data_IF_801311332145
#
_entry.id   IF_801311332145
#
_cell.length_a   1.000
_cell.length_b   1.000
_cell.length_c   1.000
_cell.angle_alpha   90.00
_cell.angle_beta   90.00
_cell.angle_gamma   90.00
#
_symmetry.space_group_name_H-M   'P 1'
#
loop_
_entity.id
_entity.type
_entity.pdbx_description
1 polymer ?
#
# COMPACT_ATOMS: atom_id res chain seq x y z
N UNK A 1 41.17 -81.17 -3.54
CA UNK A 1 41.49 -81.28 -1.30
C UNK A 1 41.04 -80.29 -1.02
N UNK A 2 39.48 -79.81 -0.86
CA UNK A 2 38.65 -80.03 0.44
C UNK A 2 38.50 -78.50 1.17
N UNK A 3 37.35 -77.99 0.77
CA UNK A 3 35.92 -78.01 1.76
C UNK A 3 35.95 -76.78 2.54
N UNK A 4 35.48 -75.56 2.59
CA UNK A 4 35.20 -75.24 4.44
C UNK A 4 33.76 -74.58 3.91
N UNK A 5 32.38 -75.00 3.62
CA UNK A 5 31.42 -74.30 4.53
C UNK A 5 30.67 -72.94 4.29
N UNK A 6 29.50 -73.14 3.34
CA UNK A 6 28.24 -71.66 3.11
C UNK A 6 27.80 -71.64 4.55
N UNK A 7 27.71 -70.38 5.34
CA UNK A 7 26.59 -70.27 6.56
C UNK A 7 25.37 -69.82 5.77
N UNK A 8 24.27 -70.64 6.16
CA UNK A 8 22.73 -69.53 5.57
C UNK A 8 22.63 -68.60 6.13
N UNK A 9 21.77 -67.71 5.10
CA UNK A 9 21.58 -66.22 5.07
C UNK A 9 20.05 -66.84 5.97
N UNK A 10 19.72 -66.59 6.83
CA UNK A 10 18.82 -65.84 7.61
C UNK A 10 18.64 -64.64 6.86
N UNK A 11 17.20 -64.89 6.47
CA UNK A 11 16.32 -63.91 5.61
C UNK A 11 15.19 -63.10 6.83
N UNK A 12 15.78 -61.93 7.62
CA UNK A 12 15.33 -61.04 8.63
C UNK A 12 13.91 -60.77 7.73
N UNK A 13 12.90 -60.67 8.51
CA UNK A 13 11.31 -60.80 7.29
C UNK A 13 11.77 -58.98 7.88
N UNK A 14 12.51 -57.88 7.53
CA UNK A 14 11.85 -56.27 7.76
C UNK A 14 11.00 -55.95 7.79
N UNK A 15 9.47 -57.12 6.96
CA UNK A 15 8.31 -56.54 7.30
C UNK A 15 7.18 -56.73 8.77
N UNK A 16 7.76 -58.18 9.33
CA UNK A 16 7.64 -58.18 10.36
C UNK A 16 8.11 -57.04 11.35
N UNK A 17 9.48 -56.60 11.46
CA UNK A 17 9.87 -55.70 11.96
C UNK A 17 9.25 -54.04 11.63
N UNK A 18 9.19 -53.99 10.57
CA UNK A 18 8.27 -52.61 10.24
C UNK A 18 7.25 -52.48 10.74
N UNK A 19 6.66 -53.80 10.96
CA UNK A 19 4.71 -53.97 11.32
C UNK A 19 4.88 -53.94 13.18
N UNK A 20 5.77 -54.44 13.44
CA UNK A 20 6.35 -54.17 14.72
C UNK A 20 6.48 -53.04 15.61
N UNK A 21 6.95 -52.44 14.81
CA UNK A 21 7.57 -50.57 15.23
C UNK A 21 6.03 -50.14 14.66
N UNK A 22 5.39 -49.75 14.07
CA UNK A 22 4.49 -49.32 13.96
C UNK A 22 3.17 -49.50 14.76
N UNK A 23 3.30 -50.97 15.82
CA UNK A 23 2.22 -51.46 15.94
C UNK A 23 2.72 -50.73 17.33
N UNK A 24 4.11 -50.49 18.01
CA UNK A 24 4.43 -49.80 19.04
C UNK A 24 4.25 -48.28 18.86
N UNK A 25 4.26 -47.70 17.75
CA UNK A 25 4.06 -46.18 17.25
C UNK A 25 2.20 -46.04 17.37
N UNK A 26 1.67 -46.67 17.11
CA UNK A 26 0.27 -46.25 17.53
C UNK A 26 -0.13 -46.52 19.18
N UNK A 27 0.31 -47.32 19.89
CA UNK A 27 0.74 -47.29 21.24
C UNK A 27 0.75 -45.95 22.10
N UNK A 28 1.83 -44.89 21.71
CA UNK A 28 2.48 -44.06 22.14
C UNK A 28 1.45 -42.62 21.80
N UNK A 29 0.42 -42.75 20.81
CA UNK A 29 0.28 -41.75 19.98
C UNK A 29 -0.56 -41.05 21.39
N UNK A 30 -1.30 -41.71 22.34
CA UNK A 30 -2.01 -41.20 23.79
C UNK A 30 -0.39 -40.32 24.43
N UNK A 31 0.37 -40.16 24.53
CA UNK A 31 1.26 -39.34 24.90
C UNK A 31 2.04 -38.42 24.58
N UNK A 32 1.82 -38.21 23.41
CA UNK A 32 2.53 -37.19 22.50
C UNK A 32 2.20 -35.29 22.76
N UNK A 33 1.08 -35.85 24.07
CA UNK A 33 0.57 -34.57 25.06
C UNK A 33 0.98 -34.21 25.76
N UNK A 34 1.76 -34.81 26.66
CA UNK A 34 2.75 -34.77 27.76
C UNK A 34 4.39 -34.56 27.09
N UNK A 35 4.33 -35.30 26.60
CA UNK A 35 5.84 -35.31 25.70
C UNK A 35 6.17 -34.01 25.39
N UNK A 36 5.22 -33.00 24.68
CA UNK A 36 5.69 -31.74 24.54
C UNK A 36 5.76 -30.78 25.37
N UNK A 37 4.89 -31.29 26.55
CA UNK A 37 5.05 -30.51 27.89
C UNK A 37 6.38 -30.63 28.45
N UNK A 38 6.37 -31.79 28.74
CA UNK A 38 7.85 -32.37 29.48
C UNK A 38 8.96 -32.20 28.98
N UNK A 39 8.82 -31.65 27.39
CA UNK A 39 10.25 -30.77 26.47
C UNK A 39 10.28 -29.35 26.74
N UNK A 40 9.16 -28.85 26.83
CA UNK A 40 8.83 -27.33 27.53
C UNK A 40 9.44 -27.17 29.00
N UNK A 41 9.14 -27.90 29.24
CA UNK A 41 9.68 -27.91 30.81
C UNK A 41 11.18 -27.76 30.83
N UNK A 42 11.15 -29.56 30.09
CA UNK A 42 12.91 -28.94 29.77
C UNK A 42 13.90 -27.96 29.40
N UNK A 43 12.87 -27.61 28.07
CA UNK A 43 13.82 -26.36 27.06
C UNK A 43 13.54 -25.50 28.40
N UNK A 44 12.84 -25.33 29.16
CA UNK A 44 12.57 -23.62 29.94
C UNK A 44 13.55 -23.78 31.34
N UNK A 45 13.86 -25.12 31.90
CA UNK A 45 14.78 -25.53 33.33
C UNK A 45 16.60 -25.40 32.47
N UNK A 46 16.66 -25.78 31.34
CA UNK A 46 17.98 -25.53 30.42
C UNK A 46 18.35 -23.93 30.40
N UNK A 47 16.96 -23.50 29.83
CA UNK A 47 16.93 -21.75 29.57
C UNK A 47 17.59 -21.23 30.68
N UNK A 48 16.64 -21.49 31.84
CA UNK A 48 16.77 -20.86 33.05
C UNK A 48 18.32 -21.12 34.30
N UNK A 49 18.69 -22.00 33.70
CA UNK A 49 20.33 -22.55 33.56
C UNK A 49 20.98 -21.72 33.35
N UNK A 50 21.05 -21.98 31.79
CA UNK A 50 21.78 -21.14 31.17
C UNK A 50 21.64 -19.35 31.33
N UNK A 51 20.95 -18.57 30.99
CA UNK A 51 20.79 -17.59 31.34
C UNK A 51 20.80 -16.86 32.51
N UNK A 52 21.40 -17.71 33.76
CA UNK A 52 21.19 -16.89 35.09
C UNK A 52 20.45 -15.91 35.80
N UNK A 53 19.35 -15.98 34.98
CA UNK A 53 18.30 -15.04 35.28
C UNK A 53 17.55 -15.27 36.67
N UNK A 54 17.88 -14.56 37.66
CA UNK A 54 16.98 -15.06 39.11
C UNK A 54 15.80 -14.52 39.15
N UNK A 55 14.86 -15.04 39.58
CA UNK A 55 13.39 -14.80 39.06
C UNK A 55 12.82 -13.42 39.82
N UNK A 56 13.46 -12.04 39.12
CA UNK A 56 13.67 -10.55 39.49
C UNK A 56 12.79 -9.77 38.42
N UNK A 57 11.74 -10.99 37.51
CA UNK A 57 11.17 -10.38 36.97
C UNK A 57 9.28 -10.49 36.89
N UNK A 58 9.60 -9.46 38.68
CA UNK A 58 7.95 -9.52 38.65
C UNK A 58 7.54 -8.26 38.18
N UNK A 59 7.78 -7.26 37.45
CA UNK A 59 7.46 -6.91 35.84
C UNK A 59 7.74 -7.02 34.64
N UNK A 60 7.76 -8.04 34.28
CA UNK A 60 7.47 -7.73 33.07
C UNK A 60 6.23 -7.52 32.68
N UNK A 61 5.96 -6.36 31.62
CA UNK A 61 4.81 -5.59 31.69
C UNK A 61 4.61 -6.77 30.40
N UNK A 62 3.14 -6.99 30.74
CA UNK A 62 2.58 -7.74 29.16
C UNK A 62 2.42 -6.95 28.17
N UNK A 63 3.34 -7.31 27.04
CA UNK A 63 3.71 -6.67 25.99
C UNK A 63 2.60 -7.12 24.86
N UNK A 64 1.89 -8.26 24.99
CA UNK A 64 0.62 -8.64 24.24
C UNK A 64 -0.60 -9.17 24.91
N UNK A 65 -1.67 -8.37 24.71
CA UNK A 65 -2.67 -8.59 25.40
C UNK A 65 -3.72 -9.27 24.07
N UNK A 66 -4.00 -10.48 23.95
CA UNK A 66 -4.96 -10.77 23.25
C UNK A 66 -6.24 -10.48 22.89
N UNK A 67 -6.58 -10.04 21.79
CA UNK A 67 -7.67 -9.33 21.87
C UNK A 67 -8.81 -10.21 21.84
N UNK A 68 -10.36 -9.82 22.20
CA UNK A 68 -11.50 -10.98 22.57
C UNK A 68 -12.06 -11.45 20.80
N UNK A 69 -11.92 -12.69 20.89
CA UNK A 69 -12.19 -12.91 19.28
C UNK A 69 -13.66 -13.17 19.49
N UNK A 70 -14.50 -13.45 18.12
CA UNK A 70 -15.91 -13.70 17.84
C UNK A 70 -16.53 -14.37 18.80
N UNK A 71 -16.19 -15.50 19.91
CA UNK A 71 -16.67 -16.35 20.77
C UNK A 71 -16.70 -15.91 21.80
N UNK A 72 -16.35 -14.48 22.47
CA UNK A 72 -16.10 -13.88 23.59
C UNK A 72 -17.01 -12.33 23.11
N UNK A 73 -18.93 -12.69 22.70
CA UNK A 73 -19.72 -11.40 22.35
C UNK A 73 -19.72 -10.29 23.55
N UNK A 74 -19.91 -10.37 24.37
CA UNK A 74 -20.22 -9.81 25.87
C UNK A 74 -18.60 -8.99 26.14
N UNK A 75 -17.42 -9.72 25.46
CA UNK A 75 -16.00 -8.57 25.69
C UNK A 75 -16.24 -7.60 24.52
N UNK A 76 -16.73 -8.10 23.32
CA UNK A 76 -16.30 -7.30 22.31
C UNK A 76 -17.12 -6.09 22.51
N UNK A 77 -18.50 -6.29 23.09
CA UNK A 77 -19.08 -5.19 23.18
C UNK A 77 -19.01 -4.00 24.61
N UNK A 78 -17.82 -5.20 25.38
CA UNK A 78 -17.30 -3.70 26.63
C UNK A 78 -16.50 -3.62 25.85
N UNK A 79 -15.51 -4.30 25.09
CA UNK A 79 -14.57 -3.58 24.23
C UNK A 79 -14.58 -1.77 23.22
N UNK A 80 -15.79 -2.37 22.59
CA UNK A 80 -16.19 -1.28 21.85
C UNK A 80 -16.81 -0.11 22.60
N UNK A 81 -17.50 -0.19 23.48
CA UNK A 81 -18.20 0.89 23.99
C UNK A 81 -17.11 1.37 24.93
N UNK A 82 -16.24 1.04 25.18
CA UNK A 82 -14.50 1.55 26.18
C UNK A 82 -14.34 2.17 25.08
N UNK A 83 -13.96 1.69 24.24
CA UNK A 83 -13.02 2.37 22.65
C UNK A 83 -13.94 4.07 22.33
N UNK A 84 -15.40 4.08 22.16
CA UNK A 84 -15.85 4.80 22.11
C UNK A 84 -15.78 5.63 22.77
N UNK A 85 -16.40 5.35 23.95
CA UNK A 85 -15.72 6.39 25.15
C UNK A 85 -14.14 6.76 25.72
N UNK A 86 -12.93 6.33 25.25
CA UNK A 86 -11.52 6.51 25.07
C UNK A 86 -11.79 8.09 23.88
N UNK A 87 -12.44 7.79 22.36
CA UNK A 87 -12.05 7.75 21.51
C UNK A 87 -13.09 9.23 21.70
N UNK A 88 -14.17 9.30 22.33
CA UNK A 88 -14.92 10.66 22.50
C UNK A 88 -14.12 11.50 23.40
N UNK A 89 -13.32 10.83 24.71
CA UNK A 89 -12.94 11.86 25.30
C UNK A 89 -11.17 12.14 24.78
N UNK A 90 -10.59 11.88 23.74
CA UNK A 90 -9.37 12.58 22.88
C UNK A 90 -10.29 13.29 21.76
N UNK A 91 -11.51 12.98 21.45
CA UNK A 91 -11.96 14.24 20.47
C UNK A 91 -12.77 15.33 20.94
N UNK A 92 -12.82 15.26 22.52
CA UNK A 92 -12.64 16.83 23.56
C UNK A 92 -10.81 17.24 23.42
N UNK A 93 -10.64 16.05 23.42
CA UNK A 93 -8.73 17.38 23.63
C UNK A 93 -8.29 18.06 22.70
N UNK A 94 -9.32 17.76 21.28
CA UNK A 94 -8.77 18.22 20.34
C UNK A 94 -9.33 19.84 19.91
N UNK A 95 -8.27 20.16 19.77
CA UNK A 95 -8.81 22.37 19.53
C UNK A 95 -9.91 22.72 18.70
N UNK A 96 -10.90 23.00 18.53
CA UNK A 96 -12.05 23.34 18.02
C UNK A 96 -11.99 25.03 16.79
N UNK A 97 -12.49 24.59 15.81
CA UNK A 97 -12.36 26.03 15.41
C UNK A 97 -12.12 27.40 15.94
N UNK A 98 -13.10 27.53 16.71
CA UNK A 98 -12.87 28.77 17.45
C UNK A 98 -11.91 29.05 18.56
N UNK A 99 -11.39 27.73 18.74
CA UNK A 99 -10.16 27.91 20.12
C UNK A 99 -8.75 28.29 19.34
N UNK A 100 -8.56 27.70 17.86
CA UNK A 100 -7.60 27.64 16.85
C UNK A 100 -7.68 29.39 16.32
N UNK A 101 -8.58 29.89 16.23
CA UNK A 101 -8.67 30.97 15.29
C UNK A 101 -8.10 32.53 16.90
N UNK A 102 -8.29 32.12 18.18
CA UNK A 102 -7.99 32.58 19.81
C UNK A 102 -6.80 32.14 20.18
N UNK A 103 -6.29 31.47 19.51
CA UNK A 103 -4.60 31.00 19.51
C UNK A 103 -3.96 31.75 18.85
N UNK A 104 -4.38 31.93 16.93
CA UNK A 104 -4.17 33.03 16.32
C UNK A 104 -4.14 34.33 16.46
N UNK A 105 -5.12 34.81 17.17
CA UNK A 105 -5.09 36.16 17.82
C UNK A 105 -4.12 36.55 18.91
N UNK A 106 -4.21 35.38 19.89
CA UNK A 106 -3.45 35.39 20.77
C UNK A 106 -1.81 35.71 20.38
N UNK A 107 -0.77 35.09 19.86
CA UNK A 107 0.20 34.54 18.56
C UNK A 107 0.52 36.06 17.75
N UNK A 108 -0.65 36.56 16.87
CA UNK A 108 -0.27 37.98 16.58
C UNK A 108 -0.34 38.45 17.64
N UNK A 109 -0.85 38.85 18.49
CA UNK A 109 -0.69 40.02 19.46
C UNK A 109 0.50 40.11 20.90
N UNK A 110 0.86 38.50 20.28
CA UNK A 110 2.30 38.87 21.24
C UNK A 110 4.14 38.44 20.20
N UNK A 111 3.93 39.08 18.97
CA UNK A 111 4.71 39.07 18.34
C UNK A 111 6.27 40.19 18.87
N UNK A 112 7.51 39.24 18.40
CA UNK A 112 8.35 39.90 19.26
C UNK A 112 8.92 40.98 17.92
N UNK A 113 9.14 41.87 17.59
CA UNK A 113 10.21 42.83 16.73
C UNK A 113 11.19 42.72 16.92
N UNK A 114 12.22 42.50 15.58
CA UNK A 114 11.59 42.97 14.17
C UNK A 114 11.09 42.30 13.48
N UNK A 115 10.00 42.34 12.62
CA UNK A 115 9.35 42.19 11.59
C UNK A 115 10.59 41.85 10.21
N UNK A 116 11.21 40.78 10.17
CA UNK A 116 11.64 40.61 8.72
C UNK A 116 11.11 39.61 7.59
N UNK A 117 11.01 40.41 6.34
CA UNK A 117 10.35 39.89 4.86
C UNK A 117 8.55 40.02 5.17
N UNK A 118 7.85 41.01 6.58
CA UNK A 118 6.98 40.84 6.91
C UNK A 118 6.20 39.34 7.21
N UNK A 119 7.27 38.68 7.66
CA UNK A 119 6.81 37.67 8.37
C UNK A 119 7.08 37.94 10.33
N UNK A 120 5.62 37.42 11.28
CA UNK A 120 5.66 37.54 12.35
C UNK A 120 6.58 36.58 12.97
N UNK A 121 7.56 37.37 13.88
CA UNK A 121 8.52 36.29 14.74
C UNK A 121 7.85 36.41 16.02
N UNK A 122 7.79 35.23 17.12
CA UNK A 122 7.49 35.19 18.14
C UNK A 122 9.13 34.39 19.46
N UNK A 123 9.42 35.11 20.11
CA UNK A 123 10.33 35.27 20.91
C UNK A 123 10.30 33.91 22.20
N UNK A 124 11.53 33.10 22.67
CA UNK A 124 10.99 31.65 23.53
C UNK A 124 10.07 32.07 25.09
N UNK A 125 10.05 33.52 25.35
CA UNK A 125 9.80 34.31 26.19
C UNK A 125 8.17 34.47 25.86
N UNK A 126 7.69 34.93 24.97
CA UNK A 126 6.48 35.60 24.26
C UNK A 126 6.10 34.05 24.24
N UNK A 127 6.98 33.06 23.71
CA UNK A 127 6.33 31.64 23.20
C UNK A 127 5.74 31.01 24.84
N UNK A 128 6.33 31.05 25.73
CA UNK A 128 5.94 31.16 26.98
C UNK A 128 4.66 31.79 27.89
N UNK A 129 4.71 33.06 27.68
CA UNK A 129 3.73 33.97 27.76
C UNK A 129 2.59 33.89 27.15
N UNK A 130 2.20 33.13 25.89
CA UNK A 130 0.70 32.85 25.05
C UNK A 130 1.08 31.23 25.45
N UNK A 131 2.35 30.95 26.07
CA UNK A 131 1.24 29.15 26.45
C UNK A 131 0.92 29.21 27.43
N UNK A 132 0.88 30.00 28.53
CA UNK A 132 0.46 30.17 29.75
C UNK A 132 -1.32 30.88 29.61
N UNK A 133 -1.06 31.55 28.66
CA UNK A 133 -2.74 32.80 28.06
C UNK A 133 -3.74 31.47 27.39
N UNK A 134 -3.19 30.70 27.04
CA UNK A 134 -3.46 29.65 26.06
C UNK A 134 -4.04 28.60 27.06
N UNK A 135 -5.59 27.78 26.34
CA UNK A 135 -6.47 27.33 27.12
C UNK A 135 -5.62 26.11 27.43
N UNK A 136 -6.36 25.43 28.70
CA UNK A 136 -5.10 23.57 28.80
C UNK A 136 -4.97 22.50 27.63
N UNK A 137 -5.64 23.40 26.84
CA UNK A 137 -5.31 22.26 25.53
C UNK A 137 -4.30 22.21 24.71
N UNK A 138 -3.75 23.50 24.75
CA UNK A 138 -2.56 24.03 23.52
C UNK A 138 -1.59 24.02 24.32
N UNK A 139 -1.65 23.62 25.70
CA UNK A 139 -0.05 23.04 26.51
C UNK A 139 0.58 22.18 25.91
N UNK A 140 0.01 21.31 24.96
CA UNK A 140 0.93 20.01 24.93
C UNK A 140 1.75 20.52 23.57
N UNK A 141 1.26 21.54 22.77
CA UNK A 141 1.49 21.95 21.58
C UNK A 141 3.12 23.36 22.19
N UNK A 142 3.44 23.61 23.45
CA UNK A 142 4.19 24.82 23.54
C UNK A 142 4.98 23.69 24.49
N UNK A 143 5.89 23.07 24.05
CA UNK A 143 6.93 22.61 24.43
C UNK A 143 8.39 22.92 23.85
N UNK A 144 9.14 22.54 24.83
CA UNK A 144 10.81 23.53 24.61
C UNK A 144 11.44 23.13 23.00
N UNK A 145 11.31 21.59 23.01
CA UNK A 145 11.59 20.98 21.83
C UNK A 145 10.72 20.85 20.95
N UNK A 146 9.62 21.63 20.90
CA UNK A 146 8.99 22.23 19.45
C UNK A 146 9.52 23.33 18.99
N UNK A 147 9.82 24.15 19.75
CA UNK A 147 9.97 25.79 19.71
C UNK A 147 11.49 25.61 19.34
N UNK A 148 12.84 24.80 19.63
CA UNK A 148 13.66 24.25 18.81
C UNK A 148 13.88 23.70 17.69
N UNK A 149 12.74 22.91 17.18
CA UNK A 149 12.64 22.06 16.10
C UNK A 149 12.45 23.39 15.06
N UNK A 150 11.64 24.26 15.18
CA UNK A 150 11.06 25.47 15.12
C UNK A 150 11.91 26.53 14.53
N UNK A 151 12.82 26.47 15.59
CA UNK A 151 13.68 27.94 15.19
C UNK A 151 14.89 27.60 14.02
N UNK A 152 14.70 28.04 13.13
CA UNK A 152 15.30 28.21 11.51
C UNK A 152 16.67 29.19 11.82
N UNK A 153 17.61 29.43 11.13
CA UNK A 153 18.79 30.54 11.04
C UNK A 153 18.41 31.85 11.19
N UNK A 154 17.40 31.94 12.11
CA UNK A 154 16.95 33.39 13.14
C UNK A 154 18.50 33.89 13.80
N UNK A 155 19.36 35.08 13.45
CA UNK A 155 19.87 35.55 14.33
C UNK A 155 19.86 35.71 15.72
N UNK A 156 18.26 35.87 15.77
CA UNK A 156 17.75 36.25 17.13
C UNK A 156 16.97 35.31 18.05
N UNK A 157 17.18 33.74 17.25
CA UNK A 157 16.54 33.01 17.83
C UNK A 157 15.00 32.40 17.62
N UNK A 158 14.61 33.34 16.89
CA UNK A 158 12.88 33.29 16.99
C UNK A 158 12.51 32.31 15.99
N UNK A 159 10.94 32.44 16.16
CA UNK A 159 10.24 31.39 15.42
C UNK A 159 9.16 31.57 15.00
N UNK A 160 8.70 31.63 12.81
CA UNK A 160 7.65 32.11 12.46
C UNK A 160 6.19 32.06 13.40
N UNK A 161 5.39 32.59 12.95
CA UNK A 161 4.17 32.37 13.72
C UNK A 161 3.33 31.74 12.78
N UNK A 162 3.44 31.99 11.84
CA UNK A 162 2.84 30.94 10.65
C UNK A 162 3.62 29.79 10.77
N UNK A 163 4.50 29.50 10.57
CA UNK A 163 5.23 27.96 10.76
C UNK A 163 4.48 27.11 12.14
N UNK A 164 4.91 27.61 12.71
CA UNK A 164 3.82 27.46 14.19
C UNK A 164 2.46 26.86 14.57
N UNK A 165 1.90 28.04 13.82
CA UNK A 165 0.20 27.43 13.59
C UNK A 165 0.00 26.67 12.58
N UNK A 166 0.70 26.65 11.52
CA UNK A 166 0.57 25.55 10.41
C UNK A 166 0.83 23.99 11.25
N UNK A 167 2.19 24.07 11.92
CA UNK A 167 2.44 22.83 12.87
C UNK A 167 1.18 22.16 13.97
N UNK A 168 0.61 23.14 14.71
CA UNK A 168 -0.43 22.96 15.29
C UNK A 168 -1.39 22.67 14.44
N UNK A 169 -2.07 22.94 13.22
CA UNK A 169 -2.60 22.75 12.33
C UNK A 169 -2.88 21.62 12.01
N UNK A 170 -1.07 21.03 11.41
CA UNK A 170 -1.20 19.42 10.65
C UNK A 170 -1.29 19.18 11.99
N UNK A 171 -1.08 19.34 13.40
CA UNK A 171 -0.83 17.96 14.30
C UNK A 171 -2.09 17.77 15.02
N UNK A 172 -2.97 19.09 14.80
CA UNK A 172 -4.54 18.78 15.17
C UNK A 172 -5.44 17.89 14.32
N UNK A 173 -5.08 18.40 13.47
CA UNK A 173 -5.54 17.69 12.05
C UNK A 173 -5.00 15.99 11.50
N UNK A 174 -4.42 15.81 11.72
CA UNK A 174 -3.66 14.70 12.21
C UNK A 174 -4.52 13.66 13.11
N UNK A 175 -4.82 14.14 14.46
CA UNK A 175 -5.26 13.64 15.25
C UNK A 175 -6.96 13.40 15.12
N UNK A 176 -7.40 14.33 14.77
CA UNK A 176 -8.93 14.08 13.94
C UNK A 176 -9.26 13.32 13.03
N UNK A 177 -8.28 13.37 12.35
CA UNK A 177 -8.29 12.36 10.76
C UNK A 177 -7.68 10.62 11.59
N UNK A 178 -6.99 10.59 11.97
CA UNK A 178 -6.67 9.49 13.36
C UNK A 178 -8.08 8.99 14.08
N UNK A 179 -8.49 9.68 14.81
CA UNK A 179 -9.71 9.35 15.38
C UNK A 179 -11.11 8.72 14.56
N UNK A 180 -10.93 9.96 13.21
CA UNK A 180 -12.55 9.75 12.72
C UNK A 180 -11.71 8.58 11.89
N UNK A 181 -10.74 7.75 11.59
CA UNK A 181 -11.03 6.68 11.21
C UNK A 181 -10.47 5.48 11.88
N UNK A 182 -10.20 5.42 13.43
CA UNK A 182 -10.03 4.49 14.75
C UNK A 182 -11.85 4.66 15.07
N UNK A 183 -12.61 5.55 14.57
CA UNK A 183 -14.32 4.76 14.95
C UNK A 183 -14.83 4.09 14.14
N UNK A 184 -13.86 3.73 13.03
CA UNK A 184 -14.44 2.43 12.18
C UNK A 184 -13.76 1.19 12.21
N UNK A 185 -12.91 1.21 13.50
CA UNK A 185 -11.96 -0.21 13.55
C UNK A 185 -12.81 -0.46 14.58
N UNK A 186 -13.94 -0.95 14.95
CA UNK A 186 -14.92 -1.10 16.07
C UNK A 186 -14.17 -2.29 17.36
N UNK A 187 -13.46 -3.30 16.16
CA UNK A 187 -12.57 -4.58 17.06
C UNK A 187 -11.30 -3.90 17.92
N UNK A 188 -10.70 -2.91 17.58
CA UNK A 188 -9.12 -1.93 17.91
C UNK A 188 -8.18 -2.52 17.87
N UNK A 189 -7.99 -3.14 16.28
CA UNK A 189 -6.83 -3.85 15.91
C UNK A 189 -6.21 -2.79 15.20
N UNK A 190 -6.38 -1.85 14.94
CA UNK A 190 -5.32 -0.70 14.08
C UNK A 190 -5.67 -0.78 12.79
N UNK A 191 -6.35 -1.86 12.37
CA UNK A 191 -6.22 -1.44 10.87
C UNK A 191 -7.87 -1.68 10.37
N UNK A 192 -8.24 -1.47 9.14
CA UNK A 192 -9.38 -0.70 8.13
C UNK A 192 -9.74 -1.94 7.32
N UNK A 193 -10.98 -2.69 6.61
CA UNK A 193 -10.95 -3.42 6.11
C UNK A 193 -11.70 -2.77 5.09
N UNK A 194 -11.77 -3.35 4.00
CA UNK A 194 -12.76 -2.03 2.18
C UNK A 194 -14.12 -1.75 2.98
N UNK A 195 -14.77 -2.37 3.56
CA UNK A 195 -15.87 -2.01 3.95
C UNK A 195 -15.56 -0.87 4.68
N UNK A 196 -15.04 -0.79 5.66
CA UNK A 196 -14.99 -0.06 6.71
C UNK A 196 -14.07 1.60 6.39
N UNK A 197 -13.16 1.70 5.40
CA UNK A 197 -12.62 2.72 4.53
C UNK A 197 -13.65 2.82 3.14
N UNK A 198 -14.44 2.04 2.93
CA UNK A 198 -15.77 2.51 2.32
C UNK A 198 -16.57 3.59 3.12
N UNK A 199 -17.33 3.19 4.27
CA UNK A 199 -17.83 3.69 4.91
C UNK A 199 -17.45 5.01 4.94
N UNK A 200 -16.39 5.11 5.73
CA UNK A 200 -15.52 6.16 6.22
C UNK A 200 -15.74 7.02 4.80
N UNK A 201 -15.49 6.86 3.53
CA UNK A 201 -15.42 7.56 2.75
C UNK A 201 -16.68 8.45 2.15
N UNK A 202 -17.54 7.33 2.78
CA UNK A 202 -19.42 7.69 2.05
C UNK A 202 -19.87 8.61 3.16
N UNK A 203 -19.19 8.89 4.48
CA UNK A 203 -19.83 10.04 5.02
C UNK A 203 -18.97 11.34 5.09
N UNK A 204 -17.57 10.87 4.49
CA UNK A 204 -17.20 12.38 4.13
C UNK A 204 -17.35 12.93 2.86
N UNK A 205 -17.94 12.44 2.07
CA UNK A 205 -18.50 13.14 0.46
C UNK A 205 -19.47 14.07 0.83
N UNK A 206 -19.98 13.80 1.63
CA UNK A 206 -20.99 15.66 1.81
C UNK A 206 -19.99 16.68 2.19
N UNK A 207 -18.93 16.65 2.69
CA UNK A 207 -18.08 17.42 3.41
C UNK A 207 -17.30 18.20 2.32
N UNK A 208 -17.44 17.65 1.38
CA UNK A 208 -15.93 18.01 0.14
C UNK A 208 -17.01 18.82 -0.73
N UNK A 209 -16.64 19.61 -1.12
CA UNK A 209 -17.38 20.61 -2.01
C UNK A 209 -17.16 20.32 -3.77
N UNK A 210 -15.83 19.97 -3.94
CA UNK A 210 -15.53 19.33 -5.24
C UNK A 210 -16.40 18.05 -5.55
N UNK A 211 -16.89 17.56 -4.91
CA UNK A 211 -17.37 16.25 -4.77
C UNK A 211 -19.70 16.57 -5.21
N UNK A 212 -19.56 17.92 -4.48
CA UNK A 212 -21.16 18.19 -4.27
C UNK A 212 -22.32 18.11 -5.47
N UNK A 213 -21.17 17.55 -6.92
CA UNK A 213 -22.10 17.81 -8.33
C UNK A 213 -22.04 16.30 -8.59
N UNK A 214 -21.47 15.10 -7.68
CA UNK A 214 -22.04 13.66 -7.97
C UNK A 214 -23.37 13.51 -7.84
N UNK A 215 -24.31 12.72 -8.92
CA UNK A 215 -25.58 12.01 -8.79
C UNK A 215 -25.33 10.78 -7.14
N UNK A 216 -26.12 11.14 -6.60
CA UNK A 216 -26.35 9.77 -5.56
C UNK A 216 -26.48 8.51 -5.93
N UNK A 217 -26.73 8.02 -7.39
CA UNK A 217 -26.63 6.87 -7.48
C UNK A 217 -25.20 6.55 -7.81
N UNK A 218 -24.00 7.53 -7.86
CA UNK A 218 -22.88 7.28 -8.79
C UNK A 218 -22.15 7.16 -7.13
N UNK A 219 -22.47 7.80 -6.20
CA UNK A 219 -21.50 7.30 -4.87
C UNK A 219 -21.15 5.74 -4.17
N UNK A 220 -22.40 4.83 -4.82
CA UNK A 220 -21.66 3.87 -4.71
C UNK A 220 -20.01 3.40 -5.35
N UNK A 221 -20.33 4.00 -6.73
CA UNK A 221 -18.58 3.77 -7.87
C UNK A 221 -17.80 4.70 -7.53
N UNK A 222 -18.34 5.63 -7.14
CA UNK A 222 -17.11 6.41 -6.40
C UNK A 222 -16.40 6.18 -5.50
N UNK A 223 -17.07 5.69 -4.00
CA UNK A 223 -16.55 5.04 -3.00
C UNK A 223 -15.67 3.89 -3.13
N UNK A 224 -16.42 2.95 -4.06
CA UNK A 224 -15.31 2.15 -4.25
C UNK A 224 -13.96 2.24 -5.41
N UNK A 225 -14.40 3.22 -6.09
CA UNK A 225 -13.47 3.90 -6.75
C UNK A 225 -12.23 4.30 -5.67
N UNK A 226 -12.34 5.32 -4.85
CA UNK A 226 -11.52 5.96 -3.62
C UNK A 226 -11.08 4.97 -2.70
N UNK A 227 -11.95 3.68 -2.48
CA UNK A 227 -11.38 2.98 -1.35
C UNK A 227 -10.25 1.98 -1.80
N UNK A 228 -10.84 1.27 -3.46
CA UNK A 228 -9.55 0.97 -4.28
C UNK A 228 -8.56 1.33 -3.70
N UNK A 229 -8.08 2.34 -4.71
CA UNK A 229 -6.85 3.52 -4.42
C UNK A 229 -5.95 3.01 -3.59
N UNK A 230 -6.70 3.10 -2.26
CA UNK A 230 -5.98 3.02 -0.94
C UNK A 230 -5.70 1.52 -0.92
N UNK A 231 -6.33 0.38 -1.35
CA UNK A 231 -6.36 -0.70 -1.16
C UNK A 231 -5.08 -1.47 -2.04
N UNK A 232 -5.26 -0.88 -2.87
CA UNK A 232 -4.18 -1.20 -3.99
C UNK A 232 -2.80 -0.75 -4.00
N UNK A 233 -2.60 0.60 -3.11
CA UNK A 233 -0.99 0.61 -2.50
C UNK A 233 -0.71 0.48 -1.49
N UNK A 234 -1.60 0.26 -0.29
CA UNK A 234 -1.17 -0.18 0.73
C UNK A 234 -1.31 -1.39 0.96
N UNK A 235 -2.36 -2.24 0.36
CA UNK A 235 -2.39 -3.49 0.43
C UNK A 235 -1.72 -4.67 -0.19
N UNK A 236 -0.30 -4.31 -0.35
CA UNK A 236 -0.01 -5.36 -2.07
C UNK A 236 0.21 -6.56 -1.67
N UNK A 237 0.08 -7.10 -0.83
CA UNK A 237 -0.37 -8.31 -0.72
C UNK A 237 -1.64 -9.11 -0.83
N UNK A 238 -3.11 -7.87 -0.78
CA UNK A 238 -4.59 -8.12 -0.35
C UNK A 238 -4.72 -9.34 0.63
N UNK A 239 -4.16 -8.47 1.65
CA UNK A 239 -4.85 -9.19 2.92
C UNK A 239 -6.13 -9.02 3.73
N UNK A 240 -6.65 -7.21 2.54
CA UNK A 240 -8.00 -7.26 2.99
C UNK A 240 -7.55 -5.87 4.16
N UNK A 241 -6.18 -5.45 4.46
CA UNK A 241 -6.32 -5.24 6.02
C UNK A 241 -5.18 -3.84 5.63
N UNK A 242 -5.50 -2.76 6.37
CA UNK A 242 -4.84 -1.57 6.15
C UNK A 242 -5.00 -0.96 7.48
N UNK A 243 -3.32 -1.07 7.67
CA UNK A 243 -3.10 -0.04 9.25
C UNK A 243 -3.68 1.56 8.92
N UNK A 244 -4.65 1.79 10.01
CA UNK A 244 -4.66 3.40 10.00
C UNK A 244 -3.67 4.25 10.15
N UNK A 245 -2.35 4.17 10.49
CA UNK A 245 -0.86 4.57 10.61
C UNK A 245 -0.32 4.76 8.89
N UNK A 246 -0.52 3.39 8.48
CA UNK A 246 -0.22 3.54 6.82
C UNK A 246 -1.50 4.60 6.23
N UNK A 247 -2.07 4.42 6.07
CA UNK A 247 -2.75 5.92 5.27
C UNK A 247 -2.53 6.91 5.98
N UNK A 248 -2.74 7.42 7.20
CA UNK A 248 -2.11 8.73 7.90
C UNK A 248 -0.76 8.97 7.85
N UNK A 249 -0.12 8.31 6.56
CA UNK A 249 1.29 8.40 6.34
C UNK A 249 1.28 8.52 4.90
N UNK A 250 0.53 7.82 3.95
CA UNK A 250 0.06 8.03 2.31
C UNK A 250 -0.19 9.40 2.04
N UNK A 251 0.43 9.88 0.91
CA UNK A 251 0.61 10.77 0.20
C UNK A 251 -1.18 10.93 -0.56
N UNK A 252 -1.93 10.29 -0.69
CA UNK A 252 -3.25 9.86 -1.11
C UNK A 252 -4.38 10.52 -0.08
N UNK A 253 -4.20 10.46 0.77
CA UNK A 253 -4.94 10.64 1.92
C UNK A 253 -4.95 12.87 2.12
N UNK A 254 -3.83 12.68 1.54
CA UNK A 254 -3.67 14.42 1.15
C UNK A 254 -4.43 14.96 0.05
N UNK A 255 -3.95 14.44 -1.02
CA UNK A 255 -5.23 14.36 -2.39
C UNK A 255 -6.45 14.37 -2.26
N UNK A 256 -6.69 13.57 -1.18
CA UNK A 256 -8.24 13.28 -0.70
C UNK A 256 -8.51 14.27 -0.10
N UNK A 257 -8.26 15.16 0.61
CA UNK A 257 -8.77 15.89 1.65
C UNK A 257 -8.28 17.25 1.03
N UNK A 258 -7.65 17.26 0.13
CA UNK A 258 -7.37 18.77 -0.80
C UNK A 258 -8.62 19.04 -1.59
N UNK A 259 -9.72 17.89 -1.87
CA UNK A 259 -11.00 17.79 -2.13
C UNK A 259 -12.31 18.75 -1.19
N UNK A 260 -11.52 19.06 -0.16
CA UNK A 260 -12.20 20.43 0.76
C UNK A 260 -12.05 21.85 0.18
N UNK A 261 -10.87 22.19 -0.55
CA UNK A 261 -10.81 23.49 -0.91
C UNK A 261 -11.82 23.43 -1.99
N UNK A 262 -12.40 24.63 -2.05
CA UNK A 262 -13.23 24.75 -2.74
C UNK A 262 -12.74 25.70 -4.32
N UNK A 263 -11.59 26.26 -3.80
CA UNK A 263 -10.70 27.25 -5.27
C UNK A 263 -9.46 26.25 -6.01
N UNK A 264 -9.84 24.90 -5.77
CA UNK A 264 -8.92 24.17 -6.27
C UNK A 264 -8.76 24.31 -7.86
N UNK A 265 -7.83 24.63 -8.58
CA UNK A 265 -7.37 24.83 -9.88
C UNK A 265 -7.98 23.26 -10.95
N UNK A 266 -8.40 23.50 -12.14
CA UNK A 266 -9.04 22.54 -12.84
C UNK A 266 -7.67 21.70 -13.17
N UNK A 267 -6.92 22.58 -13.19
CA UNK A 267 -5.34 21.21 -13.64
C UNK A 267 -4.97 20.14 -12.50
N UNK A 268 -5.21 20.71 -11.44
CA UNK A 268 -5.23 20.01 -10.10
C UNK A 268 -6.16 18.80 -9.77
N UNK A 269 -7.31 19.24 -10.39
CA UNK A 269 -8.51 18.20 -10.55
C UNK A 269 -8.70 17.45 -11.44
N UNK A 270 -7.91 17.86 -12.80
CA UNK A 270 -7.59 16.77 -13.48
C UNK A 270 -6.41 15.94 -13.44
N UNK A 271 -5.42 16.33 -12.47
CA UNK A 271 -4.24 15.28 -11.91
C UNK A 271 -4.75 14.65 -10.61
N UNK A 272 -5.35 14.90 -9.99
CA UNK A 272 -6.29 14.32 -8.86
C UNK A 272 -6.93 13.23 -8.77
N UNK A 273 -6.69 11.76 -8.96
CA UNK A 273 -7.10 10.97 -8.76
C UNK A 273 -8.63 10.66 -8.14
N UNK A 274 -8.89 11.19 -7.24
CA UNK A 274 -9.83 11.42 -6.20
C UNK A 274 -10.91 12.21 -6.69
N UNK A 275 -11.03 13.49 -7.48
CA UNK A 275 -11.54 14.40 -8.00
C UNK A 275 -12.51 13.47 -8.76
N UNK A 276 -14.01 14.31 -8.50
CA UNK A 276 -15.38 13.65 -9.55
C UNK A 276 -15.02 13.64 -10.98
N UNK A 277 -14.29 14.63 -11.72
CA UNK A 277 -13.46 14.47 -13.09
C UNK A 277 -13.00 13.58 -13.42
N UNK A 278 -12.08 12.92 -12.48
CA UNK A 278 -11.14 11.51 -12.54
C UNK A 278 -12.17 10.51 -12.34
N UNK A 279 -12.51 10.52 -11.36
CA UNK A 279 -13.69 9.08 -11.21
C UNK A 279 -14.84 9.20 -12.24
N UNK A 280 -15.43 10.22 -12.46
CA UNK A 280 -16.14 10.24 -13.71
C UNK A 280 -15.45 9.63 -15.17
N UNK A 281 -14.05 9.72 -15.57
CA UNK A 281 -13.54 9.51 -16.46
C UNK A 281 -13.19 8.16 -16.40
N UNK A 282 -12.71 7.62 -15.56
CA UNK A 282 -12.29 6.11 -15.40
C UNK A 282 -13.92 5.24 -15.21
N UNK A 283 -15.15 5.59 -14.69
CA UNK A 283 -16.37 5.46 -15.00
C UNK A 283 -16.92 5.21 -16.04
N UNK A 284 -16.57 6.54 -16.87
CA UNK A 284 -16.95 6.54 -18.24
C UNK A 284 -16.06 5.80 -19.26
N UNK A 285 -14.77 5.14 -18.90
CA UNK A 285 -14.24 4.50 -19.96
C UNK A 285 -14.64 2.94 -19.44
N UNK A 286 -15.42 2.49 -18.16
CA UNK A 286 -15.66 1.57 -18.10
C UNK A 286 -16.75 1.36 -18.52
N UNK A 287 -17.71 2.06 -18.74
CA UNK A 287 -19.44 1.95 -19.96
C UNK A 287 -18.67 2.37 -21.11
N UNK A 288 -18.12 2.60 -21.69
CA UNK A 288 -17.69 3.18 -23.08
C UNK A 288 -16.66 1.20 -23.77
N UNK A 289 -16.46 0.47 -22.94
CA UNK A 289 -16.29 -0.68 -22.88
C UNK A 289 -17.33 -1.86 -23.27
N UNK A 290 -17.74 -1.65 -21.73
CA UNK A 290 -19.14 -2.15 -21.74
C UNK A 290 -20.36 -2.73 -23.10
N UNK A 291 -20.14 -3.00 -24.20
CA UNK A 291 -21.17 -2.19 -24.90
C UNK A 291 -22.51 -3.13 -24.94
N UNK A 292 -22.83 -4.01 -24.04
CA UNK A 292 -23.81 -5.37 -24.05
C UNK A 292 -24.19 -5.09 -22.53
N UNK A 293 -24.00 -3.76 -22.07
CA UNK A 293 -24.38 -3.42 -20.62
C UNK A 293 -24.61 -4.28 -19.87
N UNK A 294 -23.78 -5.31 -19.75
CA UNK A 294 -24.34 -6.43 -18.52
C UNK A 294 -23.74 -5.99 -16.96
N UNK A 295 -22.67 -4.82 -17.31
CA UNK A 295 -21.86 -4.93 -16.39
C UNK A 295 -20.57 -5.20 -15.59
N UNK A 296 -20.54 -5.74 -16.58
CA UNK A 296 -19.01 -6.80 -16.20
C UNK A 296 -18.42 -6.42 -17.75
N UNK A 297 -17.38 -6.78 -18.06
CA UNK A 297 -16.13 -7.04 -18.94
C UNK A 297 -15.46 -7.91 -19.42
N UNK A 298 -16.05 -8.47 -20.72
CA UNK A 298 -15.11 -9.58 -21.60
C UNK A 298 -14.00 -9.21 -21.90
N UNK A 299 -13.07 -10.12 -22.29
CA UNK A 299 -11.77 -9.91 -22.91
C UNK A 299 -11.58 -9.05 -24.23
N UNK A 300 -12.46 -9.43 -25.01
CA UNK A 300 -12.83 -8.56 -26.33
C UNK A 300 -13.31 -7.10 -26.34
N UNK A 301 -13.98 -6.49 -25.13
CA UNK A 301 -14.42 -5.60 -24.76
C UNK A 301 -13.06 -4.79 -24.03
N UNK A 302 -12.62 -5.39 -22.81
CA UNK A 302 -10.74 -4.61 -22.35
C UNK A 302 -10.02 -4.80 -23.76
N UNK A 303 -9.85 -5.64 -24.75
CA UNK A 303 -8.95 -5.09 -25.97
C UNK A 303 -9.15 -4.10 -26.25
N UNK A 304 -10.19 -3.09 -26.35
CA UNK A 304 -10.30 -2.13 -26.68
C UNK A 304 -9.83 -1.18 -25.62
N UNK A 305 -9.31 -1.14 -24.56
CA UNK A 305 -8.90 -0.26 -23.90
C UNK A 305 -7.77 0.39 -24.18
N UNK A 306 -8.08 1.97 -24.09
CA UNK A 306 -6.54 2.85 -24.58
C UNK A 306 -6.93 2.83 -26.19
N UNK A 307 -5.71 3.00 -26.56
CA UNK A 307 -5.39 2.60 -28.08
C UNK A 307 -5.85 1.02 -28.62
N UNK A 308 -6.30 -0.14 -27.77
CA UNK A 308 -6.61 -1.21 -28.18
C UNK A 308 -5.03 -1.55 -28.90
N UNK A 309 -4.16 -1.35 -28.69
CA UNK A 309 -2.80 -1.82 -29.23
C UNK A 309 -2.41 -2.98 -28.00
N UNK A 310 -2.61 -3.40 -26.94
CA UNK A 310 -2.62 -3.99 -25.51
C UNK A 310 -2.88 -5.85 -26.40
N UNK A 311 -1.61 -7.15 -26.32
CA UNK A 311 -1.44 -8.12 -26.85
C UNK A 311 -2.21 -8.78 -26.04
N UNK A 312 -2.97 -9.88 -27.20
CA UNK A 312 -3.92 -11.12 -26.74
C UNK A 312 -3.19 -11.79 -25.93
N UNK A 313 -2.19 -11.79 -26.02
CA UNK A 313 -1.31 -12.93 -24.53
C UNK A 313 -1.51 -12.35 -23.35
N UNK A 314 -1.17 -11.02 -23.35
CA UNK A 314 -1.29 -10.27 -21.77
C UNK A 314 -2.82 -10.58 -21.53
N UNK A 315 -3.67 -10.21 -22.65
CA UNK A 315 -4.79 -10.08 -21.81
C UNK A 315 -5.86 -11.47 -21.65
N UNK A 316 -5.20 -12.22 -22.14
CA UNK A 316 -5.04 -14.26 -21.48
C UNK A 316 -4.96 -13.53 -20.42
N UNK A 317 -3.23 -13.30 -20.09
CA UNK A 317 -2.84 -13.90 -18.31
C UNK A 317 -4.00 -12.61 -17.56
N UNK A 318 -4.53 -11.45 -18.26
CA UNK A 318 -4.74 -10.53 -16.86
C UNK A 318 -5.80 -11.11 -16.31
N UNK A 319 -7.04 -11.77 -17.78
CA UNK A 319 -8.05 -12.98 -17.39
C UNK A 319 -7.91 -13.72 -16.82
N UNK A 320 -6.78 -14.79 -16.29
CA UNK A 320 -6.40 -15.82 -15.63
C UNK A 320 -5.70 -15.36 -14.37
N UNK A 321 -5.65 -14.34 -13.93
CA UNK A 321 -4.99 -14.09 -12.55
C UNK A 321 -5.88 -12.85 -12.05
N UNK A 322 -6.66 -12.42 -12.46
CA UNK A 322 -7.79 -11.79 -11.73
C UNK A 322 -9.01 -12.59 -11.67
N UNK A 323 -9.82 -11.72 -10.38
CA UNK A 323 -11.23 -12.38 -10.18
C UNK A 323 -11.73 -12.14 -11.56
N UNK A 324 -12.24 -13.56 -12.02
CA UNK A 324 -13.74 -13.24 -13.59
C UNK A 324 -14.86 -14.10 -12.90
N UNK A 325 -16.13 -13.81 -13.22
CA UNK A 325 -17.42 -14.09 -13.01
C UNK A 325 -17.74 -14.62 -14.40
N UNK A 326 -17.69 -16.17 -14.49
CA UNK A 326 -17.82 -16.24 -15.96
C UNK A 326 -17.11 -16.26 -17.06
N UNK A 327 -15.74 -15.62 -16.73
CA UNK A 327 -15.03 -15.17 -17.99
C UNK A 327 -14.97 -14.16 -18.31
N UNK A 328 -15.82 -13.46 -17.38
CA UNK A 328 -15.68 -11.39 -17.51
C UNK A 328 -15.55 -11.06 -15.95
N UNK A 329 -14.83 -9.64 -16.39
CA UNK A 329 -13.89 -9.11 -15.08
C UNK A 329 -15.44 -7.87 -14.86
N UNK A 330 -15.27 -7.74 -13.42
CA UNK A 330 -15.89 -7.14 -12.67
C UNK A 330 -15.32 -5.21 -12.69
N UNK A 331 -16.12 -4.14 -12.31
CA UNK A 331 -15.64 -3.28 -11.99
C UNK A 331 -14.57 -2.93 -11.05
N UNK A 332 -14.48 -3.56 -9.66
CA UNK A 332 -13.20 -3.98 -8.70
C UNK A 332 -12.14 -4.22 -9.65
N UNK A 333 -12.02 -5.31 -10.16
CA UNK A 333 -10.89 -5.70 -11.11
C UNK A 333 -10.44 -5.10 -12.10
N UNK A 334 -11.40 -4.39 -12.92
CA UNK A 334 -11.19 -3.71 -13.82
C UNK A 334 -10.57 -1.71 -13.13
N UNK A 335 -10.85 -1.76 -12.01
CA UNK A 335 -9.73 -0.38 -11.37
C UNK A 335 -8.58 -1.23 -10.80
N UNK A 336 -8.25 -2.45 -10.74
CA UNK A 336 -6.99 -2.51 -10.58
C UNK A 336 -5.97 -2.72 -11.41
N UNK A 337 -6.77 -3.15 -12.57
CA UNK A 337 -6.27 -3.16 -14.21
C UNK A 337 -5.85 -1.27 -14.46
N UNK A 338 -6.88 -0.75 -14.11
CA UNK A 338 -6.40 0.94 -14.65
C UNK A 338 -5.59 1.42 -13.87
N UNK A 339 -5.74 1.04 -12.08
CA UNK A 339 -4.96 1.86 -11.46
C UNK A 339 -2.52 1.04 -12.19
N UNK A 340 -2.85 -0.05 -11.86
CA UNK A 340 -2.12 -0.60 -12.10
C UNK A 340 -1.05 -0.16 -14.09
N UNK A 341 -2.26 0.17 -14.93
CA UNK A 341 -2.03 0.38 -16.16
C UNK A 341 -1.57 1.75 -16.35
N UNK A 342 -2.10 2.69 -15.36
CA UNK A 342 -1.34 4.35 -14.93
C UNK A 342 0.00 4.54 -14.06
N UNK A 343 -0.16 3.76 -13.44
CA UNK A 343 0.93 3.47 -12.13
C UNK A 343 2.12 2.84 -12.36
N UNK A 344 2.79 2.60 -13.59
CA UNK A 344 3.44 1.09 -14.22
C UNK A 344 4.76 1.38 -13.17
N UNK A 345 5.48 2.75 -12.74
CA UNK A 345 6.37 3.03 -12.30
C UNK A 345 6.55 2.59 -10.94
N UNK A 346 5.18 2.08 -10.27
CA UNK A 346 5.10 2.22 -8.45
C UNK A 346 5.46 0.24 -8.63
N UNK A 347 5.91 0.46 -7.12
CA UNK A 347 6.26 -1.15 -7.13
C UNK A 347 5.05 -2.05 -6.84
N UNK A 348 4.31 -1.56 -6.42
CA UNK A 348 3.08 -2.38 -6.55
C UNK A 348 2.37 -2.56 -7.59
N UNK A 349 2.20 -1.50 -8.46
CA UNK A 349 1.95 -1.91 -10.27
C UNK A 349 2.42 -3.07 -10.38
N UNK A 350 4.26 -3.04 -10.60
CA UNK A 350 5.28 -3.71 -10.78
C UNK A 350 4.73 -4.79 -10.37
N UNK A 351 4.75 -5.16 -9.27
CA UNK A 351 4.29 -6.62 -8.75
C UNK A 351 2.99 -7.16 -9.24
N UNK A 352 1.92 -6.42 -9.40
CA UNK A 352 1.02 -6.54 -9.99
C UNK A 352 1.09 -7.26 -11.25
N UNK A 353 1.58 -6.49 -12.60
CA UNK A 353 2.24 -7.27 -14.06
C UNK A 353 3.30 -8.20 -13.72
N UNK A 354 3.83 -8.28 -12.93
CA UNK A 354 4.94 -9.86 -13.14
C UNK A 354 4.26 -10.43 -12.44
N UNK A 355 3.25 -10.77 -11.34
CA UNK A 355 2.34 -11.28 -11.62
C UNK A 355 1.80 -12.22 -12.58
N UNK A 356 1.15 -11.15 -13.55
CA UNK A 356 0.85 -11.39 -15.39
C UNK A 356 1.50 -12.43 -16.04
N UNK A 357 2.90 -11.42 -15.95
CA UNK A 357 4.21 -11.89 -16.62
C UNK A 357 4.95 -13.23 -16.59
N UNK A 358 5.03 -13.61 -14.95
CA UNK A 358 5.13 -14.70 -14.61
C UNK A 358 4.24 -16.26 -14.38
N UNK A 359 4.25 -16.68 -15.74
CA UNK A 359 3.71 -17.67 -16.40
C UNK A 359 3.50 -18.81 -15.48
N UNK A 360 4.64 -19.28 -15.21
CA UNK A 360 5.23 -20.54 -14.62
C UNK A 360 4.44 -20.19 -13.08
N UNK A 361 4.37 -19.04 -12.35
CA UNK A 361 4.45 -18.98 -10.54
C UNK A 361 6.13 -19.07 -10.51
N UNK A 362 7.01 -18.67 -11.18
CA UNK A 362 8.23 -19.48 -10.93
C UNK A 362 8.86 -18.43 -10.10
N UNK A 363 8.18 -17.05 -9.50
CA UNK A 363 8.70 -16.04 -8.73
C UNK A 363 10.11 -15.67 -9.71
N UNK A 364 10.07 -15.72 -10.72
CA UNK A 364 11.30 -15.56 -11.81
C UNK A 364 10.93 -15.41 -13.55
N UNK A 365 11.31 -14.39 -13.54
CA UNK A 365 10.94 -14.49 -15.19
C UNK A 365 12.34 -15.02 -16.19
N UNK A 366 11.75 -16.15 -17.18
CA UNK A 366 13.30 -16.41 -17.56
C UNK A 366 12.99 -15.81 -19.53
N UNK A 367 14.21 -15.85 -20.42
CA UNK A 367 14.22 -15.85 -21.54
C UNK A 367 13.08 -16.45 -21.89
N UNK A 368 12.42 -17.71 -21.81
CA UNK A 368 11.17 -18.05 -22.33
C UNK A 368 10.23 -17.52 -21.96
N UNK A 369 9.71 -16.90 -21.22
CA UNK A 369 8.81 -16.14 -20.90
C UNK A 369 8.58 -14.58 -21.45
N UNK A 370 9.98 -14.51 -21.50
CA UNK A 370 10.29 -12.36 -22.48
C UNK A 370 9.64 -13.34 -24.00
N UNK A 371 10.27 -14.19 -24.42
CA UNK A 371 10.02 -14.87 -25.86
C UNK A 371 8.39 -14.79 -26.06
N UNK A 372 7.93 -15.58 -25.03
CA UNK A 372 6.67 -15.96 -25.05
C UNK A 372 5.55 -14.10 -25.00
N UNK A 373 5.54 -13.66 -24.61
CA UNK A 373 4.92 -12.20 -24.13
C UNK A 373 5.66 -11.13 -25.92
N UNK A 374 6.85 -11.21 -26.09
CA UNK A 374 7.46 -10.64 -27.35
C UNK A 374 6.43 -11.24 -28.75
N UNK A 375 6.53 -12.58 -28.63
CA UNK A 375 5.90 -12.96 -29.94
C UNK A 375 4.35 -12.29 -30.37
N UNK A 376 3.57 -12.14 -29.76
CA UNK A 376 2.75 -11.50 -29.84
C UNK A 376 3.02 -10.21 -30.30
N UNK A 377 4.17 -9.32 -29.68
CA UNK A 377 4.20 -8.01 -30.56
C UNK A 377 4.68 -8.43 -31.68
N UNK A 378 5.46 -9.03 -31.69
CA UNK A 378 5.79 -9.36 -33.06
C UNK A 378 5.02 -9.67 -34.54
N UNK A 379 4.12 -10.69 -33.74
CA UNK A 379 3.00 -10.59 -34.58
C UNK A 379 1.93 -9.40 -35.28
N UNK A 380 1.67 -8.35 -33.85
CA UNK A 380 0.95 -7.36 -33.95
C UNK A 380 2.08 -6.65 -34.99
N UNK A 381 2.89 -6.18 -35.09
CA UNK A 381 4.05 -5.47 -35.97
C UNK A 381 3.80 -6.10 -36.85
N UNK A 382 3.70 -6.93 -37.74
CA UNK A 382 3.64 -7.83 -38.94
C UNK A 382 1.81 -7.82 -39.68
N UNK A 383 0.94 -7.25 -38.72
CA UNK A 383 -0.24 -7.19 -39.42
C UNK A 383 -0.03 -5.54 -39.03
N UNK A 384 0.55 -5.05 -38.57
CA UNK A 384 0.51 -3.32 -38.82
C UNK A 384 1.64 -2.77 -40.05
N UNK A 385 2.23 -3.84 -40.94
CA UNK A 385 3.48 -4.03 -41.73
C UNK A 385 4.42 -3.50 -41.72
N UNK A 386 4.88 -3.85 -39.90
CA UNK A 386 5.85 -3.42 -39.60
C UNK A 386 7.19 -4.20 -40.00
N UNK A 387 8.52 -4.20 -40.09
CA UNK A 387 9.54 -5.22 -40.02
C UNK A 387 9.85 -5.62 -38.24
N UNK A 388 9.64 -7.09 -38.30
CA UNK A 388 9.82 -7.20 -36.55
C UNK A 388 11.28 -7.20 -36.50
N UNK A 389 11.29 -6.77 -35.18
CA UNK A 389 12.55 -6.79 -34.43
C UNK A 389 13.21 -8.30 -33.89
N UNK A 390 14.37 -8.87 -33.60
CA UNK A 390 15.02 -10.00 -33.53
C UNK A 390 14.70 -9.68 -31.47
N UNK A 391 14.20 -10.83 -31.14
CA UNK A 391 13.91 -10.81 -29.74
C UNK A 391 15.40 -11.03 -29.26
N UNK A 392 16.45 -11.21 -29.63
CA UNK A 392 17.92 -11.41 -29.37
C UNK A 392 18.32 -9.83 -28.56
N UNK A 393 17.66 -8.97 -29.43
CA UNK A 393 18.44 -8.02 -29.60
C UNK A 393 17.59 -6.86 -28.25
N UNK A 394 16.23 -7.07 -28.37
CA UNK A 394 15.02 -7.06 -27.38
C UNK A 394 15.02 -7.70 -25.71
N UNK A 395 16.09 -8.78 -25.68
CA UNK A 395 16.53 -9.57 -24.56
C UNK A 395 17.88 -9.14 -23.95
N UNK A 396 18.69 -8.59 -24.92
CA UNK A 396 19.87 -8.48 -24.63
C UNK A 396 19.44 -6.78 -23.56
N UNK A 397 18.66 -5.66 -24.49
CA UNK A 397 18.43 -4.80 -24.01
C UNK A 397 18.13 -4.76 -22.42
N UNK A 398 16.70 -5.67 -22.17
CA UNK A 398 15.99 -6.07 -20.92
C UNK A 398 17.02 -6.47 -20.26
N UNK A 399 17.93 -7.15 -20.45
CA UNK A 399 18.78 -8.12 -19.14
C UNK A 399 19.98 -6.91 -18.97
N UNK A 400 20.18 -5.84 -19.57
CA UNK A 400 21.00 -4.97 -19.74
C UNK A 400 20.35 -3.61 -18.83
N UNK A 401 19.37 -3.11 -19.09
CA UNK A 401 18.25 -2.44 -17.99
C UNK A 401 18.33 -2.84 -17.04
N UNK A 402 17.69 -4.04 -16.61
CA UNK A 402 17.34 -4.57 -15.38
C UNK A 402 18.39 -5.19 -14.95
N UNK A 403 20.11 -5.64 -14.94
CA UNK A 403 20.92 -5.91 -14.50
C UNK A 403 20.99 -7.18 -13.33
N UNK A 404 19.82 -7.91 -13.37
CA UNK A 404 19.72 -8.90 -12.46
C UNK A 404 20.56 -9.84 -11.66
N UNK A 405 20.45 -10.12 -10.32
CA UNK A 405 21.65 -10.62 -9.53
C UNK A 405 21.81 -12.08 -10.25
N UNK A 406 20.93 -12.82 -10.21
CA UNK A 406 21.18 -14.03 -11.56
C UNK A 406 20.78 -13.60 -13.16
N UNK A 407 21.95 -14.04 -13.70
CA UNK A 407 22.34 -13.14 -15.30
C UNK A 407 21.13 -14.52 -16.07
N UNK A 408 20.61 -15.17 -15.59
CA UNK A 408 19.54 -16.23 -16.29
C UNK A 408 18.35 -16.21 -16.48
N UNK A 409 18.41 -15.06 -15.03
CA UNK A 409 16.67 -14.70 -14.45
C UNK A 409 16.19 -13.61 -13.72
N UNK A 410 15.58 -12.99 -14.37
CA UNK A 410 14.91 -12.11 -13.60
C UNK A 410 13.33 -11.66 -12.26
N UNK A 411 14.22 -11.45 -10.83
CA UNK A 411 13.02 -11.43 -9.86
C UNK A 411 12.47 -10.01 -10.08
N UNK A 412 11.38 -10.16 -9.21
CA UNK A 412 10.48 -8.88 -8.98
C UNK A 412 11.42 -7.88 -8.31
N UNK A 413 12.16 -8.27 -7.43
CA UNK A 413 12.96 -7.49 -6.58
C UNK A 413 14.14 -6.69 -7.50
N UNK A 414 14.30 -7.37 -8.46
CA UNK A 414 15.68 -6.66 -9.79
C UNK A 414 14.80 -5.65 -10.78
N UNK A 415 13.34 -6.25 -10.71
CA UNK A 415 12.47 -4.97 -11.84
C UNK A 415 12.26 -4.23 -11.08
N UNK A 416 12.12 -4.05 -9.50
CA UNK A 416 11.73 -2.48 -8.60
C UNK A 416 13.37 -2.12 -8.57
N UNK A 417 14.06 -2.92 -7.92
CA UNK A 417 15.71 -2.25 -8.08
C UNK A 417 16.57 -1.25 -9.07
N UNK A 418 16.19 -1.88 -10.29
CA UNK A 418 16.85 -1.41 -11.76
C UNK A 418 15.90 -0.06 -11.64
N UNK A 419 15.04 0.16 -11.46
CA UNK A 419 14.35 1.47 -11.77
C UNK A 419 13.69 1.94 -13.40
N UNK A 420 13.77 0.41 -14.18
CA UNK A 420 13.28 0.66 -15.18
C UNK A 420 12.09 -0.28 -15.29
N UNK A 421 11.68 -0.92 -14.10
CA UNK A 421 10.55 -1.90 -14.41
C UNK A 421 9.41 -1.44 -15.67
N UNK A 422 8.86 -0.07 -15.45
CA UNK A 422 7.64 0.36 -16.27
C UNK A 422 8.23 0.46 -17.76
N UNK A 423 9.33 0.65 -18.14
CA UNK A 423 10.01 0.68 -19.26
C UNK A 423 9.57 -1.18 -19.91
N UNK A 424 10.84 -2.29 -19.14
CA UNK A 424 10.71 -3.11 -19.40
C UNK A 424 9.67 -3.87 -19.39
N UNK A 425 8.03 -3.86 -18.64
CA UNK A 425 6.78 -4.36 -18.98
C UNK A 425 6.24 -3.59 -19.71
N UNK A 426 5.88 -2.62 -20.15
CA UNK A 426 5.66 -1.84 -21.22
C UNK A 426 6.25 -2.16 -22.61
N UNK A 427 7.36 -2.70 -22.84
CA UNK A 427 7.98 -3.30 -24.18
C UNK A 427 7.41 -4.79 -24.06
N UNK A 428 6.56 -5.56 -23.18
CA UNK A 428 6.22 -6.74 -22.96
C UNK A 428 4.53 -6.59 -23.20
N UNK A 429 4.07 -5.80 -23.35
CA UNK A 429 2.22 -5.76 -23.26
C UNK A 429 2.19 -4.91 -24.08
N UNK A 430 2.57 -4.07 -24.38
CA UNK A 430 1.88 -3.45 -25.33
C UNK A 430 2.65 -2.70 -27.05
N UNK A 431 1.78 -2.80 -27.49
CA UNK A 431 2.75 -2.54 -29.41
C UNK A 431 3.30 -1.16 -29.13
N UNK A 432 2.40 -0.33 -28.68
CA UNK A 432 2.47 1.60 -28.57
C UNK A 432 3.41 2.23 -28.18
N UNK A 433 3.65 1.29 -26.83
CA UNK A 433 4.41 1.39 -25.36
C UNK A 433 5.94 1.00 -26.40
N UNK A 434 5.72 0.12 -27.17
CA UNK A 434 7.36 -0.66 -27.95
C UNK A 434 7.68 -0.04 -28.64
N UNK A 435 6.50 0.71 -29.85
CA UNK A 435 6.80 1.30 -30.64
C UNK A 435 7.34 2.49 -30.12
N UNK A 436 6.82 3.06 -29.21
CA UNK A 436 7.10 4.30 -28.53
C UNK A 436 9.19 4.23 -27.88
N UNK A 437 9.40 2.92 -27.26
CA UNK A 437 10.25 2.87 -27.25
C UNK A 437 11.48 2.86 -27.77
N UNK A 438 11.39 2.02 -29.15
CA UNK A 438 12.16 1.69 -30.29
C UNK A 438 12.62 3.23 -30.82
N UNK A 439 11.54 3.86 -30.76
CA UNK A 439 11.34 5.40 -31.77
C UNK A 439 12.03 6.62 -30.75
N UNK A 440 12.78 6.10 -29.15
CA UNK A 440 13.01 6.93 -28.12
C UNK A 440 14.48 7.59 -28.65
N UNK A 441 14.96 7.59 -29.65
CA UNK A 441 16.25 8.39 -29.85
C UNK A 441 15.40 8.97 -31.42
N UNK A 442 14.29 8.86 -31.96
CA UNK A 442 13.98 10.31 -32.82
C UNK A 442 12.65 10.91 -32.07
N UNK A 443 12.24 10.42 -30.60
CA UNK A 443 10.96 11.17 -30.03
C UNK A 443 11.54 12.18 -29.44
N UNK A 444 12.68 12.13 -28.77
CA UNK A 444 13.47 13.13 -28.50
C UNK A 444 14.19 14.09 -28.86
N UNK A 445 12.80 15.36 -29.46
CA UNK A 445 13.56 16.63 -29.53
C UNK A 445 15.16 17.13 -29.71
N UNK A 446 16.08 17.14 -29.86
CA UNK A 446 17.69 17.61 -29.93
C UNK A 446 17.02 18.87 -28.97
N UNK A 447 17.18 18.78 -27.38
CA UNK A 447 17.32 20.20 -26.74
C UNK A 447 18.49 20.74 -27.86
N UNK A 448 19.04 21.04 -28.72
CA UNK A 448 20.11 21.90 -28.78
C UNK A 448 21.12 22.44 -27.57
N UNK A 449 21.95 22.65 -27.26
CA UNK A 449 22.72 22.95 -26.51
C UNK A 449 23.29 24.37 -27.28
N UNK A 450 22.50 25.43 -27.29
CA UNK A 450 22.84 26.95 -27.51
C UNK A 450 22.26 27.67 -26.23
N UNK A 451 23.62 27.42 -25.08
CA UNK A 451 23.73 28.28 -24.60
C UNK A 451 25.43 28.18 -24.47
N UNK A 452 25.98 28.95 -25.75
CA UNK A 452 27.56 30.07 -25.43
C UNK A 452 26.92 30.99 -26.31
N UNK A 453 26.46 31.69 -25.73
CA UNK A 453 26.93 33.66 -26.45
C UNK A 453 26.50 34.28 -25.54
#
# INVERSE_FOLDING_TARGET
MTLTKKLPYQSMDIKSSLRSYVSRKKGQKSEVGDSKEEEMEMFDQLYREWKGVKNNCKYLPSLYTKLPTTDEPLLLKLREDSRTNFLQRRSQEILENDELQKLWFLLDKHHTPPVLDGEQMISYEDFLLVSEKAGAKCKSFFNPSVFCKLVQTDPYGRISIMQFFNYIMRKVWLHQTRIGLALYDVAGHGYLRESDLENYILELIPTLPQLNGLEKSFYSFYVCTAARKFFFFLDPIKTGKIKIVDILTCSFLDDFLELRDEELSKEFQESNWFSAPSALRVYGQYLNLDKDRNGMLSKEELARYGTGTLTDVFLDRVFQECLTYEGEMDYKAYLDFVLTMENKRESQSLRYLFRILDINSASSLNVFSLNYFFRAIQEKMKLHGQEPVLFQDVNDEIFDMVKPADPLKITLEDLINCGKGDTVVSILIDLNDFWTYENREYLVPEISDETDI
#
